data_IF_868656185880
#
_entry.id   IF_868656185880
#
_cell.length_a   1.000
_cell.length_b   1.000
_cell.length_c   1.000
_cell.angle_alpha   90.00
_cell.angle_beta   90.00
_cell.angle_gamma   90.00
#
_symmetry.space_group_name_H-M   'P 1'
#
loop_
_entity.id
_entity.type
_entity.pdbx_description
1 polymer ?
#
# COMPACT_ATOMS: atom_id res chain seq x y z
N UNK A 1 3.30 25.41 -13.37
CA UNK A 1 3.75 24.13 -13.14
C UNK A 1 3.20 23.07 -14.62
N UNK A 2 4.11 22.25 -14.95
CA UNK A 2 3.29 21.29 -16.00
C UNK A 2 2.33 20.13 -14.78
N UNK A 3 0.96 19.43 -15.08
CA UNK A 3 0.63 18.81 -14.26
C UNK A 3 1.24 17.65 -13.92
N UNK A 4 1.04 17.11 -12.98
CA UNK A 4 1.65 15.65 -12.03
C UNK A 4 0.52 14.44 -12.77
N UNK A 5 1.00 13.44 -13.45
CA UNK A 5 0.08 12.76 -14.38
C UNK A 5 0.37 11.63 -13.68
N UNK A 6 -0.90 11.11 -13.26
CA UNK A 6 -1.15 9.61 -12.57
C UNK A 6 -1.78 8.47 -13.38
N UNK A 7 -1.15 7.96 -14.22
CA UNK A 7 -1.92 6.43 -14.58
C UNK A 7 -2.16 5.34 -13.54
N UNK A 8 -4.07 5.03 -13.77
CA UNK A 8 -4.38 4.17 -13.20
C UNK A 8 -4.99 2.92 -14.35
N UNK A 9 -4.72 1.61 -13.07
CA UNK A 9 -5.39 0.76 -13.78
C UNK A 9 -6.53 0.25 -13.12
N UNK A 10 -7.60 1.21 -13.88
CA UNK A 10 -9.05 0.68 -13.78
C UNK A 10 -9.87 0.06 -13.80
N UNK A 11 -8.96 -1.22 -14.41
CA UNK A 11 -9.42 -2.58 -14.90
C UNK A 11 -8.73 -3.24 -13.47
N UNK A 12 -8.31 -3.40 -12.39
CA UNK A 12 -7.43 -3.73 -11.59
C UNK A 12 -8.49 -4.55 -10.35
N UNK A 13 -9.29 -3.45 -10.05
CA UNK A 13 -10.16 -3.96 -8.85
C UNK A 13 -11.17 -4.66 -8.56
N UNK A 14 -12.28 -5.30 -7.68
CA UNK A 14 -13.12 -6.07 -7.71
C UNK A 14 -14.36 -5.44 -8.15
N UNK A 15 -14.11 -4.23 -8.00
CA UNK A 15 -15.41 -3.52 -8.77
C UNK A 15 -15.15 -2.37 -9.72
N UNK A 16 -14.16 -2.82 -10.25
CA UNK A 16 -13.39 -2.12 -11.90
C UNK A 16 -14.31 -1.97 -12.95
N UNK A 17 -14.30 -0.93 -13.23
CA UNK A 17 -13.83 -0.06 -13.33
C UNK A 17 -14.40 1.16 -12.14
N UNK A 18 -15.27 1.24 -11.58
CA UNK A 18 -16.53 2.16 -11.19
C UNK A 18 -15.79 2.86 -9.70
N UNK A 19 -15.27 1.90 -9.38
CA UNK A 19 -14.62 2.06 -7.93
C UNK A 19 -13.30 3.30 -7.81
N UNK A 20 -12.56 2.80 -8.96
CA UNK A 20 -11.59 3.15 -9.42
C UNK A 20 -11.77 4.58 -9.96
N UNK A 21 -12.57 4.48 -11.12
CA UNK A 21 -13.09 6.21 -11.30
C UNK A 21 -13.37 7.13 -10.33
N UNK A 22 -14.33 6.36 -9.07
CA UNK A 22 -15.04 7.38 -8.05
C UNK A 22 -13.79 8.02 -7.26
N UNK A 23 -13.19 6.84 -6.72
CA UNK A 23 -11.47 7.34 -6.25
C UNK A 23 -10.60 8.24 -6.72
N UNK A 24 -10.60 8.21 -8.40
CA UNK A 24 -10.09 9.94 -9.15
C UNK A 24 -11.02 10.82 -9.08
N UNK A 25 -12.31 10.85 -9.00
CA UNK A 25 -12.97 11.78 -8.62
C UNK A 25 -12.57 12.24 -7.94
N UNK A 26 -12.77 11.81 -6.19
CA UNK A 26 -12.46 12.11 -4.86
C UNK A 26 -11.35 12.58 -4.80
N UNK A 27 -10.00 11.87 -5.08
CA UNK A 27 -8.94 12.83 -4.70
C UNK A 27 -8.77 13.76 -5.97
N UNK A 28 -9.13 14.31 -6.90
CA UNK A 28 -9.42 15.19 -7.92
C UNK A 28 -10.10 16.60 -7.09
N UNK A 29 -10.78 16.38 -6.34
CA UNK A 29 -11.31 17.34 -5.18
C UNK A 29 -10.65 17.63 -4.52
N UNK A 30 -10.07 16.68 -3.43
CA UNK A 30 -8.89 16.51 -2.57
C UNK A 30 -7.74 17.61 -3.36
N UNK A 31 -7.26 17.30 -4.01
CA UNK A 31 -5.79 17.67 -4.86
C UNK A 31 -5.64 19.54 -5.16
N UNK A 32 -7.00 19.62 -6.09
CA UNK A 32 -7.86 20.90 -5.87
C UNK A 32 -7.76 21.93 -4.79
N UNK A 33 -8.19 21.14 -3.96
CA UNK A 33 -8.33 22.07 -2.01
C UNK A 33 -6.50 22.02 -1.49
N UNK A 34 -5.83 21.27 -2.43
CA UNK A 34 -4.44 21.18 -1.92
C UNK A 34 -3.54 22.36 -2.72
N UNK A 35 -4.35 22.68 -3.99
CA UNK A 35 -3.78 23.46 -5.12
C UNK A 35 -2.57 22.56 -6.18
N UNK A 36 -2.73 21.41 -5.68
CA UNK A 36 -2.16 20.69 -6.72
C UNK A 36 -2.65 20.20 -8.04
N UNK A 37 -2.15 20.31 -9.25
CA UNK A 37 -2.59 20.32 -10.65
C UNK A 37 -2.40 19.07 -10.89
N UNK A 38 -3.38 18.27 -10.93
CA UNK A 38 -2.93 16.50 -11.57
C UNK A 38 -3.98 16.27 -12.65
N UNK A 39 -3.31 15.54 -13.28
CA UNK A 39 -3.82 14.92 -14.48
C UNK A 39 -4.27 13.29 -14.09
N UNK A 40 -5.38 12.68 -14.26
CA UNK A 40 -5.30 11.06 -14.43
C UNK A 40 -4.86 10.42 -16.06
N UNK A 41 -4.72 9.46 -15.96
CA UNK A 41 -4.40 8.68 -16.89
C UNK A 41 -5.20 7.59 -16.90
N UNK A 42 -6.63 7.08 -17.17
CA UNK A 42 -7.67 5.74 -16.84
C UNK A 42 -6.76 4.98 -18.16
N UNK A 43 -6.47 4.06 -17.66
CA UNK A 43 -5.58 2.80 -18.29
C UNK A 43 -6.63 1.83 -18.28
N UNK A 44 -7.52 1.36 -19.70
CA UNK A 44 -8.50 0.38 -19.69
C UNK A 44 -9.15 -0.21 -20.66
N UNK A 45 -10.40 -0.76 -20.52
CA UNK A 45 -11.31 -0.72 -21.92
C UNK A 45 -11.84 0.24 -22.01
N UNK A 46 -11.80 1.52 -22.89
CA UNK A 46 -12.35 2.61 -23.15
C UNK A 46 -13.47 2.65 -23.03
N UNK A 47 -14.68 1.39 -23.83
CA UNK A 47 -15.77 0.93 -23.70
C UNK A 47 -16.38 1.37 -22.36
N UNK A 48 -15.77 0.53 -21.06
CA UNK A 48 -16.01 0.41 -20.15
C UNK A 48 -15.81 1.29 -19.24
N UNK A 49 -14.75 1.69 -19.65
CA UNK A 49 -14.37 3.22 -18.69
C UNK A 49 -15.71 4.56 -19.29
N UNK A 50 -15.92 4.91 -20.23
CA UNK A 50 -16.96 5.02 -21.13
C UNK A 50 -18.37 5.50 -20.51
N UNK A 51 -18.60 3.89 -20.51
CA UNK A 51 -20.12 3.55 -19.71
C UNK A 51 -19.90 3.71 -18.47
N UNK A 52 -19.06 3.63 -17.63
CA UNK A 52 -19.04 3.95 -16.06
C UNK A 52 -19.06 5.66 -15.75
N UNK A 53 -18.63 6.62 -16.81
CA UNK A 53 -18.33 7.86 -16.38
C UNK A 53 -19.90 8.54 -16.83
N UNK A 54 -21.17 8.06 -18.24
CA UNK A 54 -21.98 8.19 -17.85
C UNK A 54 -22.97 8.29 -16.80
N UNK A 55 -22.39 7.36 -15.80
CA UNK A 55 -23.31 7.83 -14.44
C UNK A 55 -22.98 8.74 -13.43
N UNK A 56 -21.63 9.50 -13.98
CA UNK A 56 -20.85 10.01 -12.49
C UNK A 56 -20.73 11.53 -13.22
N UNK A 57 -20.74 12.23 -11.66
CA UNK A 57 -20.49 13.65 -11.84
C UNK A 57 -19.32 14.25 -11.63
N UNK A 58 -18.21 14.59 -12.22
CA UNK A 58 -16.71 15.17 -12.25
C UNK A 58 -16.35 16.29 -12.67
N UNK A 59 -17.00 17.47 -12.19
CA UNK A 59 -16.62 18.86 -12.37
C UNK A 59 -15.05 19.20 -12.37
N UNK A 60 -14.42 18.32 -11.40
CA UNK A 60 -12.86 18.81 -11.70
C UNK A 60 -12.36 17.77 -12.41
N UNK A 61 -12.57 16.65 -12.59
CA UNK A 61 -11.36 15.87 -13.15
C UNK A 61 -11.25 15.96 -14.36
N UNK A 62 -9.37 16.10 -14.55
CA UNK A 62 -8.56 16.43 -15.76
C UNK A 62 -8.09 15.02 -15.84
N UNK A 63 -8.76 14.13 -16.94
CA UNK A 63 -8.45 13.05 -17.32
C UNK A 63 -8.38 12.86 -19.04
N UNK A 64 -7.68 11.41 -19.09
CA UNK A 64 -7.02 10.85 -20.43
C UNK A 64 -7.24 9.64 -20.93
N UNK A 65 -8.03 9.01 -21.38
CA UNK A 65 -8.45 7.46 -21.73
C UNK A 65 -7.02 6.99 -22.21
N UNK A 66 -6.50 5.84 -21.83
CA UNK A 66 -5.75 4.78 -23.08
C UNK A 66 -6.06 3.45 -23.01
N UNK A 67 -6.75 3.00 -24.07
CA UNK A 67 -7.00 2.23 -24.21
C UNK A 67 -6.21 0.55 -24.17
N UNK A 68 -6.75 0.18 -23.20
CA UNK A 68 -5.78 -1.51 -22.89
C UNK A 68 -7.07 -2.32 -22.89
N UNK A 69 -6.76 -3.42 -23.89
CA UNK A 69 -8.11 -4.87 -24.29
C UNK A 69 -8.18 -5.48 -23.14
N UNK A 70 -6.62 -5.98 -22.82
CA UNK A 70 -6.41 -6.75 -21.84
C UNK A 70 -6.44 -6.56 -20.51
N UNK A 71 -6.94 -7.61 -19.34
CA UNK A 71 -7.21 -7.72 -18.04
C UNK A 71 -6.41 -8.94 -16.92
N UNK A 72 -5.57 -8.19 -16.22
CA UNK A 72 -5.05 -9.00 -15.44
C UNK A 72 -6.05 -9.34 -14.13
N UNK A 73 -6.28 -10.37 -13.80
CA UNK A 73 -7.34 -10.85 -13.02
C UNK A 73 -6.22 -11.59 -11.34
N UNK A 74 -7.14 -11.70 -10.46
CA UNK A 74 -6.38 -11.76 -8.89
C UNK A 74 -6.40 -13.42 -9.08
N UNK A 75 -6.29 -14.19 -10.29
CA UNK A 75 -5.94 -15.30 -10.05
C UNK A 75 -4.56 -15.65 -11.36
N UNK A 76 -4.28 -14.69 -12.09
CA UNK A 76 -3.26 -14.67 -12.95
C UNK A 76 -2.15 -14.76 -12.25
N UNK A 77 -1.20 -15.54 -12.80
CA UNK A 77 0.40 -16.06 -12.30
C UNK A 77 0.80 -14.49 -12.99
N UNK A 78 1.44 -14.07 -11.49
CA UNK A 78 2.17 -12.80 -11.64
C UNK A 78 3.11 -12.82 -12.40
N UNK A 79 3.95 -13.84 -12.84
CA UNK A 79 5.43 -13.94 -13.99
C UNK A 79 4.64 -14.21 -14.86
N UNK A 80 3.98 -14.86 -15.51
CA UNK A 80 2.93 -15.38 -16.73
C UNK A 80 2.20 -13.94 -17.20
N UNK A 81 2.24 -12.66 -16.62
CA UNK A 81 1.34 -11.47 -16.85
C UNK A 81 2.33 -11.04 -17.89
N UNK A 82 3.88 -10.55 -17.30
CA UNK A 82 5.06 -10.01 -17.82
C UNK A 82 4.69 -10.55 -19.67
N UNK A 83 4.60 -11.80 -20.01
CA UNK A 83 5.06 -12.62 -21.14
C UNK A 83 3.52 -12.08 -22.19
N UNK A 84 2.34 -12.79 -21.44
CA UNK A 84 1.24 -13.29 -21.89
C UNK A 84 -0.03 -11.90 -22.20
N UNK A 85 0.25 -11.11 -21.22
CA UNK A 85 -0.90 -9.66 -21.02
C UNK A 85 -0.02 -8.54 -21.40
N UNK A 86 0.65 -7.73 -22.40
CA UNK A 86 1.36 -6.92 -22.25
C UNK A 86 0.54 -5.80 -22.96
N UNK A 87 -0.95 -6.03 -23.34
CA UNK A 87 -1.90 -4.89 -23.46
C UNK A 87 -3.08 -4.86 -22.59
N UNK A 88 -2.52 -5.40 -21.04
CA UNK A 88 -3.79 -5.23 -20.19
C UNK A 88 -3.42 -3.51 -19.69
N UNK A 89 -3.95 -3.22 -18.72
CA UNK A 89 -4.47 -1.90 -17.68
C UNK A 89 -2.92 -2.05 -16.92
N UNK A 90 -2.99 -2.50 -16.70
CA UNK A 90 -1.50 -3.28 -15.75
C UNK A 90 -0.63 -2.61 -16.36
N UNK A 91 0.14 -3.58 -17.14
CA UNK A 91 1.32 -3.47 -17.95
C UNK A 91 1.28 -1.94 -18.72
N UNK A 92 0.73 -1.55 -19.14
CA UNK A 92 0.61 -0.81 -20.08
C UNK A 92 0.28 0.92 -19.22
N UNK A 93 -0.13 0.86 -17.69
CA UNK A 93 0.20 1.67 -16.86
C UNK A 93 1.44 1.89 -16.02
N UNK A 94 1.87 1.04 -15.87
CA UNK A 94 3.41 0.99 -15.74
C UNK A 94 4.27 1.28 -16.89
N UNK A 95 4.27 0.97 -18.12
CA UNK A 95 5.09 0.75 -19.13
C UNK A 95 5.21 2.57 -19.42
N UNK A 96 3.63 3.09 -18.98
CA UNK A 96 3.45 4.75 -19.43
C UNK A 96 4.29 5.43 -18.61
N UNK A 97 4.67 4.86 -17.05
CA UNK A 97 5.32 5.60 -16.27
C UNK A 97 6.94 5.29 -16.34
N UNK A 98 7.21 4.15 -17.11
CA UNK A 98 8.24 3.69 -17.42
C UNK A 98 9.45 4.70 -18.24
N UNK A 99 8.36 5.03 -19.43
CA UNK A 99 9.11 6.00 -20.41
C UNK A 99 8.58 7.54 -19.88
N UNK A 100 8.70 7.89 -19.03
CA UNK A 100 7.82 9.65 -18.05
C UNK A 100 7.08 9.98 -18.81
N UNK A 101 5.61 9.49 -19.35
CA UNK A 101 4.80 9.59 -19.20
C UNK A 101 3.65 9.94 -18.54
N UNK A 102 4.20 9.07 -17.17
CA UNK A 102 3.30 9.57 -15.97
C UNK A 102 4.41 9.45 -14.65
N UNK A 103 4.12 10.24 -14.11
CA UNK A 103 4.57 10.75 -12.97
C UNK A 103 4.66 9.40 -11.52
N UNK A 104 3.39 8.63 -11.96
CA UNK A 104 3.08 8.17 -10.68
C UNK A 104 2.34 6.50 -11.36
N UNK A 105 1.99 5.19 -10.85
CA UNK A 105 0.96 4.53 -11.40
C UNK A 105 0.48 4.27 -9.93
N UNK A 106 -1.18 3.79 -10.43
CA UNK A 106 -1.98 3.10 -8.88
C UNK A 106 -2.42 2.15 -9.80
N UNK A 107 -2.76 1.07 -8.87
CA UNK A 107 -3.50 -0.64 -9.10
C UNK A 107 -4.13 -1.19 -7.75
N UNK A 108 -5.45 -1.41 -7.97
CA UNK A 108 -6.48 -1.83 -7.13
C UNK A 108 -6.03 -3.35 -7.49
N UNK A 109 -5.25 -4.00 -8.61
CA UNK A 109 -5.14 -5.53 -9.00
C UNK A 109 -4.54 -5.84 -7.86
N UNK A 110 -3.56 -7.49 -8.93
CA UNK A 110 -3.12 -7.80 -8.65
C UNK A 110 -1.65 -7.61 -8.06
N UNK A 111 -1.37 -8.00 -6.92
CA UNK A 111 -0.25 -7.35 -6.11
C UNK A 111 0.99 -7.90 -6.26
N UNK A 112 0.93 -9.09 -6.78
CA UNK A 112 1.89 -9.84 -7.07
C UNK A 112 2.84 -9.70 -9.07
N UNK A 113 1.12 -9.47 -9.54
CA UNK A 113 1.95 -8.64 -10.92
C UNK A 113 2.34 -7.31 -11.10
N UNK A 114 1.79 -6.17 -10.24
CA UNK A 114 1.97 -5.13 -10.28
C UNK A 114 3.70 -5.12 -9.75
N UNK A 115 3.66 -5.76 -8.56
CA UNK A 115 5.40 -5.95 -8.46
C UNK A 115 6.12 -6.70 -9.47
N UNK A 116 5.49 -7.42 -10.39
CA UNK A 116 6.64 -8.33 -10.82
C UNK A 116 7.11 -7.92 -12.45
N UNK A 117 5.87 -7.17 -12.70
CA UNK A 117 5.72 -6.13 -13.85
C UNK A 117 6.57 -5.04 -13.40
N UNK A 118 6.25 -4.12 -12.51
CA UNK A 118 7.29 -2.91 -12.13
C UNK A 118 8.59 -3.42 -12.20
N UNK A 119 9.01 -4.25 -11.88
CA UNK A 119 10.37 -5.53 -11.10
C UNK A 119 11.08 -5.14 -12.58
N UNK A 120 10.27 -5.59 -13.56
CA UNK A 120 10.49 -5.93 -15.14
C UNK A 120 10.90 -4.55 -16.06
N UNK A 121 9.88 -3.48 -16.01
CA UNK A 121 9.32 -2.46 -16.70
C UNK A 121 10.73 -1.64 -16.25
N UNK A 122 10.55 -1.18 -14.74
CA UNK A 122 11.00 -0.21 -13.97
C UNK A 122 12.78 -0.73 -13.84
N UNK A 123 12.73 -1.39 -13.49
CA UNK A 123 14.12 -2.52 -12.72
C UNK A 123 13.45 -2.02 -11.43
N UNK A 124 15.02 -2.20 -10.76
CA UNK A 124 15.18 -2.10 -9.35
C UNK A 124 16.49 -0.82 -9.50
N UNK A 125 16.14 -0.23 -8.01
CA UNK A 125 17.34 1.02 -8.00
C UNK A 125 18.45 0.25 -7.93
N UNK A 126 19.47 1.42 -7.82
CA UNK A 126 20.88 0.60 -7.64
C UNK A 126 21.06 0.50 -6.04
N UNK A 127 21.93 -0.89 -6.07
CA UNK A 127 22.11 -1.58 -4.64
C UNK A 127 20.58 -1.79 -4.08
N UNK A 128 19.50 -2.20 -4.61
CA UNK A 128 18.56 -2.62 -3.57
C UNK A 128 18.25 -4.72 -4.52
N UNK A 129 18.62 -5.37 -4.04
CA UNK A 129 18.85 -6.92 -4.26
C UNK A 129 17.04 -7.36 -4.30
N UNK A 130 16.48 -7.82 -3.28
CA UNK A 130 14.74 -7.46 -3.61
C UNK A 130 14.23 -6.15 -3.29
N UNK A 131 12.78 -5.40 -4.49
CA UNK A 131 12.04 -5.01 -4.14
C UNK A 131 11.01 -5.50 -2.65
N UNK A 132 10.21 -4.47 -2.22
CA UNK A 132 9.86 -4.63 -0.81
C UNK A 132 8.68 -3.59 -1.18
N UNK A 133 7.45 -4.58 -0.69
CA UNK A 133 6.26 -4.17 -0.12
C UNK A 133 5.68 -3.22 0.79
N UNK A 134 5.40 -2.22 1.01
CA UNK A 134 5.29 -1.70 2.27
C UNK A 134 3.54 -1.34 2.75
N UNK A 135 3.45 -1.29 3.73
CA UNK A 135 2.23 -0.42 4.08
C UNK A 135 2.13 -0.06 5.80
N UNK A 136 1.13 1.04 5.08
CA UNK A 136 1.35 1.57 6.38
C UNK A 136 -0.06 1.41 7.78
N UNK A 137 -0.07 0.95 8.97
CA UNK A 137 -0.53 0.61 9.98
C UNK A 137 -0.86 1.95 10.55
N UNK A 138 -1.84 2.37 11.40
CA UNK A 138 -2.39 3.04 12.51
C UNK A 138 -1.53 2.81 13.73
N UNK A 139 -1.58 3.63 14.32
CA UNK A 139 -0.58 3.62 15.88
C UNK A 139 -1.62 4.16 16.77
N UNK A 140 -1.62 3.78 18.43
CA UNK A 140 -2.29 4.31 19.39
C UNK A 140 -1.54 6.05 19.62
N UNK A 141 -0.58 6.80 19.15
CA UNK A 141 -0.05 7.73 18.47
C UNK A 141 -0.23 8.54 17.76
N UNK A 142 -1.11 7.82 16.81
CA UNK A 142 -1.98 8.71 15.47
C UNK A 142 -0.95 8.92 14.39
N UNK A 143 0.83 8.42 14.23
CA UNK A 143 1.35 8.70 13.26
C UNK A 143 1.68 7.07 13.16
N UNK A 144 1.13 6.95 11.80
CA UNK A 144 1.28 5.10 11.24
C UNK A 144 2.92 4.69 11.53
N UNK A 145 2.68 3.63 11.76
CA UNK A 145 4.57 3.46 11.55
C UNK A 145 3.96 2.11 9.99
N UNK A 146 5.29 2.68 9.70
CA UNK A 146 5.75 1.53 7.79
C UNK A 146 5.73 0.52 8.33
N UNK A 147 5.66 -0.84 7.93
CA UNK A 147 5.89 -2.00 7.60
C UNK A 147 6.28 -2.77 6.56
N UNK A 148 7.14 -3.14 6.59
CA UNK A 148 8.23 -3.72 5.76
C UNK A 148 8.96 -4.98 5.83
N UNK A 149 8.99 -6.42 5.45
CA UNK A 149 7.89 -6.39 4.02
C UNK A 149 6.38 -6.95 3.89
N UNK A 150 5.16 -6.91 3.43
CA UNK A 150 4.24 -7.26 3.69
C UNK A 150 4.10 -8.09 2.51
N UNK A 151 4.68 -8.92 1.28
CA UNK A 151 4.28 -10.41 0.78
C UNK A 151 4.88 -10.12 -0.19
N UNK A 152 6.27 -9.47 -0.12
CA UNK A 152 7.19 -9.74 -1.71
C UNK A 152 7.95 -10.91 -1.42
N UNK A 153 8.43 -10.87 -0.92
CA UNK A 153 10.00 -12.13 -0.39
C UNK A 153 9.61 -13.09 0.59
N UNK A 154 9.12 -14.17 0.78
CA UNK A 154 9.10 -14.98 1.68
C UNK A 154 10.07 -15.52 2.63
N UNK A 155 11.23 -15.91 1.65
CA UNK A 155 12.27 -16.29 1.92
C UNK A 155 13.60 -15.56 2.42
N UNK A 156 13.32 -14.62 3.32
CA UNK A 156 14.24 -13.40 3.25
C UNK A 156 15.86 -14.05 4.13
N UNK A 157 16.87 -13.39 3.00
CA UNK A 157 18.36 -13.66 3.81
C UNK A 157 18.87 -12.25 4.21
N UNK A 158 19.49 -12.23 5.80
CA UNK A 158 19.58 -11.32 6.81
C UNK A 158 20.22 -9.64 6.17
N UNK A 159 20.67 -9.72 4.74
CA UNK A 159 21.08 -8.31 3.69
C UNK A 159 19.33 -7.91 3.04
N UNK A 160 18.38 -8.69 2.84
CA UNK A 160 17.28 -8.29 2.11
C UNK A 160 16.82 -7.27 3.10
N UNK A 161 16.65 -7.97 4.51
CA UNK A 161 15.80 -7.23 5.77
C UNK A 161 16.98 -6.13 5.94
N UNK A 162 18.03 -6.05 6.24
CA UNK A 162 19.15 -4.84 6.17
C UNK A 162 18.66 -3.75 4.56
N UNK A 163 18.69 -4.22 3.80
CA UNK A 163 18.29 -3.52 2.68
C UNK A 163 16.83 -2.74 3.02
N UNK A 164 15.45 -3.52 3.71
CA UNK A 164 14.58 -2.69 3.72
C UNK A 164 14.76 -2.03 4.77
N UNK A 165 15.47 -2.52 5.76
CA UNK A 165 15.78 -0.85 6.66
C UNK A 165 16.32 0.75 6.11
N UNK A 166 17.16 -0.46 5.22
CA UNK A 166 17.59 1.09 4.57
C UNK A 166 16.05 2.03 3.49
N UNK A 167 15.57 1.48 3.08
CA UNK A 167 14.52 1.57 2.40
C UNK A 167 13.41 2.52 3.27
N UNK A 168 13.30 1.72 4.06
CA UNK A 168 12.14 2.44 5.20
C UNK A 168 12.49 3.23 5.86
N UNK A 169 13.92 3.55 6.60
CA UNK A 169 14.76 5.04 7.17
C UNK A 169 14.63 6.09 5.81
N UNK A 170 15.03 5.67 4.27
CA UNK A 170 15.31 6.78 3.41
C UNK A 170 13.51 7.22 3.18
N UNK A 171 12.73 6.45 2.97
CA UNK A 171 11.23 6.71 2.94
C UNK A 171 10.28 7.28 3.94
N UNK A 172 10.78 7.17 5.17
CA UNK A 172 10.42 7.92 6.49
C UNK A 172 10.50 8.93 6.65
N UNK A 173 12.11 9.45 5.74
CA UNK A 173 12.61 10.44 6.42
C UNK A 173 11.89 11.75 5.55
N UNK A 174 11.80 11.32 3.92
CA UNK A 174 11.50 12.20 2.84
C UNK A 174 9.91 11.96 2.92
N UNK A 175 8.85 10.44 3.03
CA UNK A 175 7.96 11.05 2.80
C UNK A 175 6.89 11.56 4.13
N UNK A 176 7.69 11.14 5.19
CA UNK A 176 6.89 11.15 6.54
C UNK A 176 7.47 11.89 7.73
N UNK A 177 9.16 12.57 6.99
CA UNK A 177 9.23 14.10 7.74
C UNK A 177 9.94 13.49 8.80
N UNK A 178 10.21 12.56 9.05
CA UNK A 178 11.00 11.71 10.43
C UNK A 178 12.32 11.92 10.71
N UNK A 179 13.14 13.01 10.97
CA UNK A 179 14.67 13.09 10.41
C UNK A 179 15.33 11.99 10.92
N UNK A 180 14.89 11.17 11.94
CA UNK A 180 15.67 9.85 12.55
C UNK A 180 14.66 8.83 12.93
N UNK A 181 13.72 8.27 12.17
CA UNK A 181 13.33 7.14 11.85
C UNK A 181 13.65 6.01 12.85
N UNK A 182 12.89 5.57 14.08
CA UNK A 182 12.93 4.51 15.20
C UNK A 182 12.65 3.31 13.84
N UNK A 183 14.26 2.38 13.98
CA UNK A 183 13.48 0.91 13.16
C UNK A 183 13.83 -0.17 13.97
N UNK A 184 12.52 -0.91 13.98
CA UNK A 184 12.30 -2.35 14.71
C UNK A 184 12.53 -3.50 13.75
N UNK A 185 13.29 -4.83 13.98
CA UNK A 185 12.92 -5.26 13.80
C UNK A 185 12.24 -6.44 14.09
N UNK A 186 11.21 -6.97 13.56
CA UNK A 186 9.76 -7.76 14.24
C UNK A 186 10.53 -9.12 14.82
N UNK A 187 10.05 -9.90 15.55
CA UNK A 187 10.46 -10.61 16.75
C UNK A 187 9.29 -11.54 17.38
N UNK A 188 9.64 -12.69 18.01
CA UNK A 188 9.08 -13.06 18.79
C UNK A 188 9.31 -12.86 20.68
N UNK A 189 10.39 -11.83 20.38
CA UNK A 189 10.54 -11.51 21.80
C UNK A 189 11.81 -9.98 21.68
N UNK A 190 11.72 -9.09 22.39
CA UNK A 190 12.70 -8.15 22.62
C UNK A 190 14.12 -8.55 22.80
N UNK A 191 14.78 -9.93 23.58
CA UNK A 191 15.72 -9.54 23.21
C UNK A 191 16.88 -10.22 22.25
N UNK A 192 17.94 -9.48 22.26
CA UNK A 192 18.89 -9.87 20.95
C UNK A 192 19.22 -11.04 19.88
N UNK A 193 19.01 -12.38 21.36
CA UNK A 193 18.89 -13.02 21.22
C UNK A 193 18.15 -14.57 20.52
N UNK A 194 16.60 -14.20 20.39
CA UNK A 194 15.33 -14.16 19.66
C UNK A 194 15.62 -14.42 18.46
N UNK A 195 14.52 -15.15 18.19
CA UNK A 195 14.20 -15.65 16.21
C UNK A 195 15.17 -16.46 15.83
N UNK A 196 14.62 -16.78 14.96
CA UNK A 196 15.05 -17.65 13.66
C UNK A 196 16.78 -16.61 13.47
N UNK A 197 17.91 -17.70 12.86
CA UNK A 197 18.92 -17.42 12.38
C UNK A 197 19.18 -16.44 11.59
N UNK A 198 18.78 -16.08 10.19
CA UNK A 198 18.25 -14.61 9.59
C UNK A 198 17.92 -13.52 10.50
N UNK A 199 17.02 -13.80 11.34
CA UNK A 199 16.65 -12.49 12.38
C UNK A 199 17.97 -12.18 13.47
N UNK A 200 18.86 -13.23 13.82
CA UNK A 200 19.81 -12.71 14.39
C UNK A 200 20.81 -12.42 14.02
N UNK A 201 20.95 -12.56 12.47
CA UNK A 201 22.16 -12.09 11.50
C UNK A 201 21.91 -10.87 11.17
N UNK A 202 20.39 -10.44 11.03
CA UNK A 202 19.86 -9.33 10.43
C UNK A 202 20.09 -7.95 11.94
N UNK A 203 19.56 -8.63 13.05
CA UNK A 203 20.06 -7.88 14.33
C UNK A 203 21.08 -7.35 14.47
N UNK A 204 22.47 -8.27 14.02
CA UNK A 204 23.95 -8.02 14.42
C UNK A 204 24.01 -6.66 13.36
N UNK A 205 23.57 -6.93 12.03
CA UNK A 205 23.55 -5.92 11.00
C UNK A 205 23.14 -4.60 11.54
N UNK A 206 21.96 -4.55 11.67
CA UNK A 206 21.16 -3.69 12.16
C UNK A 206 22.04 -2.70 13.13
N UNK A 207 22.37 -3.13 13.97
CA UNK A 207 22.91 -2.80 15.55
C UNK A 207 24.33 -2.33 15.30
N UNK A 208 25.17 -2.54 14.31
CA UNK A 208 26.56 -1.97 13.90
C UNK A 208 26.10 -1.12 12.68
N UNK A 209 25.08 -0.33 12.02
CA UNK A 209 24.50 0.47 11.48
C UNK A 209 24.21 1.95 11.65
N UNK A 210 24.47 2.83 10.57
CA UNK A 210 24.34 4.22 11.40
C UNK A 210 22.32 4.53 11.40
N UNK A 211 21.79 3.56 11.14
CA UNK A 211 20.35 3.60 11.81
C UNK A 211 19.93 4.25 12.72
N UNK A 212 18.72 4.54 13.29
CA UNK A 212 18.28 4.85 14.95
C UNK A 212 17.55 3.25 14.96
N UNK A 213 18.20 1.99 14.87
CA UNK A 213 17.86 0.87 15.47
C UNK A 213 17.59 0.69 16.63
N UNK A 214 16.45 0.14 16.96
CA UNK A 214 16.00 0.20 18.52
C UNK A 214 15.91 -1.01 18.93
N UNK A 215 16.22 -2.39 18.69
CA UNK A 215 15.91 -3.77 18.24
C UNK A 215 15.33 -4.40 18.09
N UNK A 216 14.86 -5.50 18.34
CA UNK A 216 13.63 -6.09 18.39
C UNK A 216 12.39 -5.35 18.64
N UNK A 217 10.98 -5.84 18.06
CA UNK A 217 10.25 -5.28 18.26
C UNK A 217 9.42 -6.35 18.14
N UNK A 218 7.95 -6.79 19.28
CA UNK A 218 6.68 -7.67 19.13
C UNK A 218 5.57 -6.87 18.18
N UNK A 219 4.60 -7.95 17.93
CA UNK A 219 3.38 -8.12 17.46
C UNK A 219 2.44 -6.82 17.98
N UNK A 220 2.60 -6.54 19.38
CA UNK A 220 1.84 -5.73 20.05
C UNK A 220 2.63 -4.41 19.76
N UNK A 221 4.03 -4.03 19.46
CA UNK A 221 4.63 -2.99 19.38
C UNK A 221 3.99 -2.17 17.92
N UNK A 222 3.84 -3.31 17.36
CA UNK A 222 3.27 -2.61 15.82
C UNK A 222 2.24 -1.46 15.97
N UNK A 223 1.45 -1.55 17.07
CA UNK A 223 0.01 -1.45 16.89
C UNK A 223 -0.07 -0.13 18.12
N UNK A 224 1.46 -0.39 18.85
CA UNK A 224 1.47 0.16 19.92
C UNK A 224 2.48 1.96 19.42
N UNK A 225 3.00 1.48 18.38
CA UNK A 225 3.90 2.97 17.52
C UNK A 225 5.71 2.54 18.29
N UNK A 226 5.95 1.97 19.06
CA UNK A 226 7.17 2.22 19.35
C UNK A 226 8.23 2.33 18.83
N UNK A 227 8.25 1.77 17.41
CA UNK A 227 8.49 2.31 15.83
C UNK A 227 8.27 3.27 14.84
N UNK A 228 8.65 3.80 13.76
CA UNK A 228 8.35 4.51 12.96
C UNK A 228 8.19 3.78 11.88
N UNK A 229 9.34 2.46 11.98
CA UNK A 229 9.33 1.80 10.78
C UNK A 229 9.75 0.50 11.40
N UNK A 230 8.97 -0.71 10.85
CA UNK A 230 8.88 -2.14 11.13
C UNK A 230 9.25 -2.90 10.66
N UNK A 231 10.60 -3.94 10.25
CA UNK A 231 11.43 -4.95 9.30
C UNK A 231 10.82 -6.05 9.44
N UNK A 232 10.25 -6.61 8.56
CA UNK A 232 9.95 -8.09 8.78
C UNK A 232 10.13 -9.02 7.16
N UNK A 233 10.09 -10.66 7.35
CA UNK A 233 10.07 -10.57 6.21
C UNK A 233 8.63 -11.19 5.08
N UNK A 234 8.30 -11.21 3.97
CA UNK A 234 6.98 -11.07 3.76
C UNK A 234 6.19 -11.87 4.25
N UNK A 235 6.59 -13.45 4.61
CA UNK A 235 5.49 -14.30 5.23
C UNK A 235 5.12 -13.88 6.14
N UNK A 236 5.53 -13.30 7.03
CA UNK A 236 5.17 -12.61 8.87
C UNK A 236 4.58 -11.18 8.55
N UNK A 237 5.07 -10.34 7.50
CA UNK A 237 4.38 -9.05 7.17
C UNK A 237 2.93 -9.16 6.54
N UNK A 238 2.94 -9.96 5.80
CA UNK A 238 1.67 -10.72 4.69
C UNK A 238 0.12 -11.18 6.19
N UNK A 239 0.95 -12.16 7.39
CA UNK A 239 0.02 -12.61 8.23
C UNK A 239 -0.16 -11.41 9.03
N UNK A 240 0.86 -10.44 9.61
CA UNK A 240 0.36 -9.26 10.67
C UNK A 240 -0.77 -8.34 9.85
N UNK A 241 -0.32 -8.31 8.24
CA UNK A 241 -1.18 -7.09 7.82
C UNK A 241 -2.69 -7.97 7.59
N UNK A 242 -2.96 -9.20 7.46
CA UNK A 242 -4.04 -9.79 6.95
C UNK A 242 -4.78 -9.99 8.17
N UNK A 243 -3.86 -10.36 9.44
CA UNK A 243 -4.56 -10.46 10.71
C UNK A 243 -5.21 -8.97 11.09
N UNK A 244 -4.52 -8.22 10.77
CA UNK A 244 -5.22 -6.64 11.38
C UNK A 244 -6.64 -6.22 10.60
N UNK A 245 -6.07 -6.50 9.23
CA UNK A 245 -7.38 -6.36 7.74
C UNK A 245 -8.68 -7.35 8.44
N UNK A 246 -8.37 -8.59 9.01
CA UNK A 246 -9.23 -9.12 9.69
C UNK A 246 -10.11 -8.35 11.14
N UNK A 247 -9.52 -7.85 11.45
CA UNK A 247 -9.98 -7.37 12.97
C UNK A 247 -10.79 -6.12 12.80
N UNK A 248 -10.13 -5.35 11.90
CA UNK A 248 -11.40 -4.11 11.20
C UNK A 248 -12.78 -4.96 10.81
N UNK A 249 -13.01 -6.31 10.21
CA UNK A 249 -13.79 -6.56 9.75
C UNK A 249 -14.78 -7.08 10.95
N UNK A 250 -13.61 -7.93 11.78
CA UNK A 250 -15.14 -8.47 12.97
C UNK A 250 -15.15 -6.76 13.86
N UNK A 251 -14.77 -6.06 14.21
CA UNK A 251 -15.14 -4.89 14.67
C UNK A 251 -16.48 -4.60 14.05
N UNK A 252 -16.54 -3.97 12.62
CA UNK A 252 -17.83 -3.88 11.88
C UNK A 252 -18.67 -4.85 11.99
N UNK A 253 -18.76 -6.37 12.31
CA UNK A 253 -19.90 -7.05 12.07
C UNK A 253 -19.95 -6.89 13.31
N UNK A 254 -19.34 -7.09 14.54
CA UNK A 254 -20.02 -6.61 16.28
C UNK A 254 -20.69 -5.81 15.98
N UNK A 255 -19.90 -4.28 16.01
CA UNK A 255 -21.34 -2.98 15.81
C UNK A 255 -22.37 -3.04 15.29
N UNK A 256 -22.31 -4.04 13.70
CA UNK A 256 -23.19 -4.03 13.00
C UNK A 256 -24.77 -4.96 13.85
N UNK A 257 -24.06 -5.99 14.49
CA UNK A 257 -24.90 -7.05 15.30
C UNK A 257 -25.32 -6.81 16.15
N UNK A 258 -24.61 -5.39 16.91
CA UNK A 258 -24.95 -4.65 18.27
C UNK A 258 -26.22 -3.70 17.84
N UNK A 259 -26.21 -3.03 16.52
CA UNK A 259 -27.32 -2.11 15.71
C UNK A 259 -28.60 -3.00 15.36
N UNK A 260 -28.35 -4.57 15.10
CA UNK A 260 -29.88 -5.43 14.73
C UNK A 260 -30.53 -5.73 15.57
N UNK A 261 -30.09 -5.29 16.88
CA UNK A 261 -31.17 -5.75 17.92
C UNK A 261 -32.10 -5.26 18.35
N UNK A 262 -31.77 -3.43 18.01
CA UNK A 262 -33.33 -2.77 18.30
C UNK A 262 -33.27 -1.71 17.40
N UNK A 263 -33.84 -0.68 17.71
CA UNK A 263 -33.69 0.48 16.85
C UNK A 263 -33.23 1.32 17.96
N UNK A 264 -33.12 1.23 19.27
CA UNK A 264 -32.60 1.64 20.15
C UNK A 264 -31.12 1.66 20.32
N UNK A 265 -30.50 0.64 19.80
CA UNK A 265 -29.27 -0.07 19.25
C UNK A 265 -28.67 0.49 18.03
N UNK A 266 -29.56 0.98 17.63
CA UNK A 266 -29.28 1.25 16.04
C UNK A 266 -29.18 3.25 16.25
N UNK A 267 -29.68 3.45 16.97
CA UNK A 267 -29.42 4.47 17.47
C UNK A 267 -28.49 5.26 18.17
N UNK A 268 -28.03 4.38 19.51
CA UNK A 268 -26.84 4.39 20.27
C UNK A 268 -25.60 4.08 19.06
N UNK A 269 -25.30 3.57 18.63
CA UNK A 269 -24.70 3.01 17.29
C UNK A 269 -24.34 4.23 16.37
N UNK A 270 -25.36 4.71 15.72
CA UNK A 270 -25.38 6.22 15.10
C UNK A 270 -24.72 7.42 15.89
N UNK A 271 -24.83 7.78 17.13
CA UNK A 271 -24.11 8.35 17.99
C UNK A 271 -22.88 8.76 18.42
N UNK A 272 -22.35 6.58 18.42
CA UNK A 272 -21.24 6.65 18.42
C UNK A 272 -20.32 6.76 17.53
N UNK A 273 -20.67 6.56 16.14
CA UNK A 273 -20.14 6.73 15.05
C UNK A 273 -19.51 7.85 15.08
N UNK A 274 -20.16 8.89 15.56
CA UNK A 274 -20.14 10.79 14.71
C UNK A 274 -19.09 10.82 15.56
N UNK A 275 -18.48 11.09 17.07
CA UNK A 275 -17.23 10.80 17.81
C UNK A 275 -15.97 10.15 16.88
N UNK A 276 -16.69 8.77 17.18
CA UNK A 276 -15.34 7.91 16.41
C UNK A 276 -14.58 8.26 14.91
N UNK A 277 -15.57 8.45 14.15
CA UNK A 277 -15.12 9.22 12.70
C UNK A 277 -14.37 10.70 13.01
N UNK A 278 -14.57 11.36 14.07
CA UNK A 278 -13.45 12.60 14.30
C UNK A 278 -11.77 12.02 15.34
N UNK A 279 -11.89 11.11 15.37
CA UNK A 279 -11.06 10.49 16.31
C UNK A 279 -10.36 9.74 15.23
N UNK A 280 -10.56 8.86 13.94
CA UNK A 280 -10.02 8.33 13.09
C UNK A 280 -9.40 8.73 12.00
N UNK A 281 -9.91 10.09 12.14
CA UNK A 281 -9.39 11.00 11.12
C UNK A 281 -7.60 11.28 11.20
#
# INVERSE_FOLDING_TARGET
MNPIRIAIDVMGGDFAPLNEIQGAILASEKFKQLGLNIEFLFVGKESEIKKAMETLSFPHLVYSIVNADEIVSMHDDPTAVIKSKRNSSLFMGIDIHARGNADAFVSAGNTGAVMSTATVVLGRIKGVSRPTIGTFLPTQHGRPVLLLDVGATIECKPRFLYEYAIMGDVYSRIVQGIDKPKIGLLNIGEEATKGTEPILQTHALLSESTMNFIGNVEGRDVLAGTADVVICDGFVGNIVLKFAESMLGLLKAKIKGYAAKSIVHKIMVLFMLIPLKKILK
#
